data_IF_562936258913
#
_entry.id   IF_562936258913
#
_cell.length_a   1.000
_cell.length_b   1.000
_cell.length_c   1.000
_cell.angle_alpha   90.00
_cell.angle_beta   90.00
_cell.angle_gamma   90.00
#
_symmetry.space_group_name_H-M   'P 1'
#
loop_
_entity.id
_entity.type
_entity.pdbx_description
1 polymer ?
#
# COMPACT_ATOMS: atom_id res chain seq x y z
N UNK A 1 -27.19 -26.45 1.57
CA UNK A 1 -27.70 -27.30 0.52
C UNK A 1 -27.00 -27.57 -0.47
N UNK A 2 -26.17 -28.67 -0.42
CA UNK A 2 -24.87 -29.38 -0.67
C UNK A 2 -25.07 -29.86 -2.63
N UNK A 3 -26.50 -30.36 -2.58
CA UNK A 3 -26.79 -30.50 -3.82
C UNK A 3 -27.29 -29.50 -4.85
N UNK A 4 -27.78 -28.28 -4.04
CA UNK A 4 -27.75 -27.05 -4.41
C UNK A 4 -26.83 -26.11 -5.26
N UNK A 5 -25.72 -26.29 -4.51
CA UNK A 5 -24.22 -25.87 -4.82
C UNK A 5 -23.67 -26.33 -5.90
N UNK A 6 -23.65 -27.96 -5.55
CA UNK A 6 -23.36 -29.23 -6.85
C UNK A 6 -24.00 -28.26 -8.59
N UNK A 7 -25.44 -28.66 -8.10
CA UNK A 7 -26.06 -27.96 -9.16
C UNK A 7 -25.90 -27.14 -10.15
N UNK A 8 -25.45 -25.97 -9.08
CA UNK A 8 -25.31 -24.49 -9.51
C UNK A 8 -23.89 -24.68 -10.56
N UNK A 9 -23.33 -24.76 -9.51
CA UNK A 9 -21.57 -25.79 -10.35
C UNK A 9 -21.53 -26.06 -11.88
N UNK A 10 -22.41 -26.94 -11.86
CA UNK A 10 -22.84 -27.73 -13.11
C UNK A 10 -23.36 -26.94 -14.04
N UNK A 11 -24.23 -26.06 -13.99
CA UNK A 11 -24.96 -25.32 -14.70
C UNK A 11 -23.99 -24.21 -14.76
N UNK A 12 -22.96 -23.88 -14.17
CA UNK A 12 -22.40 -22.91 -14.14
C UNK A 12 -21.04 -23.17 -15.62
N UNK A 13 -20.53 -24.20 -15.35
CA UNK A 13 -19.86 -25.07 -16.03
C UNK A 13 -20.35 -25.71 -17.32
N UNK A 14 -21.50 -25.73 -17.91
CA UNK A 14 -21.82 -25.93 -18.32
C UNK A 14 -22.46 -24.88 -19.51
N UNK A 15 -22.91 -23.97 -18.97
CA UNK A 15 -23.14 -22.36 -19.83
C UNK A 15 -21.56 -21.90 -20.44
N UNK A 16 -20.37 -21.55 -19.45
CA UNK A 16 -19.23 -21.53 -19.99
C UNK A 16 -18.58 -22.41 -20.98
N UNK A 17 -19.10 -23.77 -21.21
CA UNK A 17 -18.47 -24.67 -22.05
C UNK A 17 -19.09 -24.39 -23.73
N UNK A 18 -20.24 -24.16 -23.16
CA UNK A 18 -21.52 -23.71 -24.43
C UNK A 18 -20.66 -22.21 -25.04
N UNK A 19 -20.43 -21.49 -24.37
CA UNK A 19 -20.07 -20.40 -24.84
C UNK A 19 -18.82 -20.36 -25.52
N UNK A 20 -17.93 -21.12 -25.13
CA UNK A 20 -16.93 -21.39 -25.69
C UNK A 20 -17.16 -22.04 -26.63
N UNK A 21 -17.54 -23.33 -26.77
CA UNK A 21 -18.22 -23.74 -27.93
C UNK A 21 -18.57 -23.09 -29.74
N UNK A 22 -19.98 -22.14 -28.46
CA UNK A 22 -20.45 -21.36 -29.53
C UNK A 22 -19.28 -20.41 -30.61
N UNK A 23 -18.33 -19.99 -29.40
CA UNK A 23 -17.48 -18.59 -29.52
C UNK A 23 -16.63 -19.05 -30.94
N UNK A 24 -16.01 -20.33 -30.98
CA UNK A 24 -15.26 -21.25 -31.66
C UNK A 24 -15.85 -21.55 -32.73
N UNK A 25 -17.37 -21.66 -33.18
CA UNK A 25 -18.20 -21.64 -34.71
C UNK A 25 -18.38 -20.60 -34.73
N UNK A 26 -17.68 -19.38 -34.16
CA UNK A 26 -18.08 -17.69 -35.02
C UNK A 26 -16.93 -17.64 -35.88
N UNK A 27 -17.83 -16.81 -37.02
CA UNK A 27 -16.32 -16.46 -38.05
C UNK A 27 -15.04 -15.59 -37.91
N UNK A 28 -14.34 -15.98 -38.51
CA UNK A 28 -13.20 -15.22 -38.21
C UNK A 28 -13.15 -13.70 -38.30
N UNK A 29 -14.16 -12.61 -38.55
CA UNK A 29 -14.22 -11.70 -38.63
C UNK A 29 -15.16 -10.91 -37.77
N UNK A 30 -15.91 -12.21 -37.03
CA UNK A 30 -16.62 -12.08 -35.66
C UNK A 30 -15.55 -11.91 -34.54
N UNK A 31 -14.52 -13.02 -34.52
CA UNK A 31 -14.04 -13.58 -33.78
C UNK A 31 -13.00 -12.06 -33.70
N UNK A 32 -12.39 -11.48 -34.59
CA UNK A 32 -11.13 -10.30 -34.46
C UNK A 32 -12.29 -8.88 -34.29
N UNK A 33 -13.35 -8.61 -34.26
CA UNK A 33 -14.07 -7.53 -34.07
C UNK A 33 -14.24 -7.76 -32.71
N UNK A 34 -14.96 -9.21 -31.96
CA UNK A 34 -15.01 -9.59 -30.57
C UNK A 34 -13.73 -9.02 -29.55
N UNK A 35 -12.27 -9.47 -30.41
CA UNK A 35 -11.13 -9.37 -29.63
C UNK A 35 -10.77 -7.65 -29.74
N UNK A 36 -10.68 -7.05 -30.78
CA UNK A 36 -10.33 -5.65 -30.81
C UNK A 36 -11.27 -4.68 -29.66
N UNK A 37 -12.88 -5.24 -29.66
CA UNK A 37 -13.64 -4.65 -28.73
C UNK A 37 -13.37 -4.63 -27.35
N UNK A 38 -12.58 -5.96 -26.57
CA UNK A 38 -12.06 -6.36 -26.08
C UNK A 38 -10.85 -6.03 -25.24
N UNK A 39 -10.01 -5.81 -26.13
CA UNK A 39 -8.68 -5.27 -26.27
C UNK A 39 -8.91 -3.83 -25.71
N UNK A 40 -9.88 -3.39 -26.90
CA UNK A 40 -10.22 -1.84 -26.39
C UNK A 40 -10.83 -1.00 -24.88
N UNK A 41 -11.66 -2.00 -24.28
CA UNK A 41 -12.31 -2.04 -23.13
C UNK A 41 -11.58 -2.08 -21.63
N UNK A 42 -10.82 -3.36 -21.90
CA UNK A 42 -10.11 -4.05 -21.03
C UNK A 42 -8.64 -3.87 -21.14
N UNK A 43 -8.23 -4.12 -22.43
CA UNK A 43 -6.59 -3.85 -22.32
C UNK A 43 -5.90 -3.36 -22.59
N UNK A 44 -6.94 -2.18 -22.77
CA UNK A 44 -6.29 -0.38 -22.74
C UNK A 44 -5.22 0.15 -21.64
N UNK A 45 -5.01 -0.60 -20.40
CA UNK A 45 -4.46 -0.25 -19.63
C UNK A 45 -2.67 -0.23 -20.05
N UNK A 46 -2.00 0.70 -19.80
CA UNK A 46 -0.52 0.40 -19.60
C UNK A 46 -0.33 0.16 -18.12
N UNK A 47 0.30 -0.66 -17.44
CA UNK A 47 1.03 -0.59 -16.05
C UNK A 47 2.03 0.22 -16.43
N UNK A 48 1.99 1.40 -15.54
CA UNK A 48 3.19 2.08 -15.01
C UNK A 48 4.03 1.44 -14.54
N UNK A 49 5.39 1.74 -14.88
CA UNK A 49 6.92 1.60 -14.52
C UNK A 49 7.07 2.70 -13.44
N UNK A 50 7.63 2.44 -12.27
CA UNK A 50 8.70 3.71 -11.58
C UNK A 50 9.98 3.29 -11.50
N UNK A 51 10.70 4.22 -11.52
CA UNK A 51 12.27 3.76 -11.11
C UNK A 51 12.20 4.71 -10.16
N UNK A 52 12.61 4.46 -9.21
CA UNK A 52 12.91 5.08 -7.72
C UNK A 52 14.20 4.66 -7.52
N UNK A 53 15.28 4.36 -8.51
CA UNK A 53 17.24 4.49 -8.21
C UNK A 53 17.48 5.67 -8.10
N UNK A 54 16.47 7.06 -8.50
CA UNK A 54 17.37 8.35 -8.52
C UNK A 54 17.20 8.90 -6.96
N UNK A 55 16.50 8.28 -6.16
CA UNK A 55 15.96 8.67 -4.95
C UNK A 55 17.11 8.50 -3.94
N UNK A 56 17.79 9.85 -3.28
CA UNK A 56 18.38 9.49 -1.62
C UNK A 56 17.21 9.85 -0.61
N UNK A 57 17.86 9.40 0.40
CA UNK A 57 17.26 9.96 1.38
C UNK A 57 18.04 10.02 2.86
N UNK A 58 18.54 11.57 2.56
CA UNK A 58 19.26 12.12 3.00
C UNK A 58 19.37 11.94 4.77
N UNK A 59 17.70 11.84 5.06
CA UNK A 59 17.54 11.53 6.98
C UNK A 59 18.01 10.30 7.16
N UNK A 60 17.67 9.48 6.35
CA UNK A 60 17.23 7.89 6.76
C UNK A 60 18.95 7.49 7.36
N UNK A 61 18.94 6.70 8.18
CA UNK A 61 19.98 6.07 9.46
C UNK A 61 19.73 4.89 9.07
N UNK A 62 20.57 4.36 8.23
CA UNK A 62 20.76 3.06 8.27
C UNK A 62 21.59 2.49 9.30
N UNK A 63 22.49 3.23 9.59
CA UNK A 63 23.16 2.24 10.97
C UNK A 63 22.16 1.78 12.22
N UNK A 64 21.35 2.93 12.53
CA UNK A 64 20.09 2.67 13.11
C UNK A 64 19.24 1.09 12.83
N UNK A 65 19.11 1.11 11.90
CA UNK A 65 18.20 0.24 10.90
C UNK A 65 18.78 -0.83 11.24
N UNK A 66 20.21 -1.06 11.17
CA UNK A 66 21.12 -2.15 10.99
C UNK A 66 20.93 -3.12 12.02
N UNK A 67 20.67 -2.62 13.34
CA UNK A 67 20.11 -3.51 14.80
C UNK A 67 19.02 -4.11 14.68
N UNK A 68 17.98 -3.68 13.16
CA UNK A 68 16.57 -4.65 13.09
C UNK A 68 16.82 -5.31 11.71
N UNK A 69 18.48 -5.86 11.69
CA UNK A 69 18.29 -6.25 9.94
C UNK A 69 18.02 -5.83 9.08
N UNK A 70 18.09 -4.74 9.00
CA UNK A 70 17.78 -3.80 7.95
C UNK A 70 19.35 -2.87 7.19
N UNK A 71 19.89 -3.52 6.25
CA UNK A 71 21.23 -2.87 6.00
C UNK A 71 21.26 -1.35 4.41
N UNK A 72 19.87 -2.30 3.58
CA UNK A 72 20.01 -0.89 2.75
C UNK A 72 18.04 -1.10 2.46
N UNK A 73 17.82 -0.40 1.80
CA UNK A 73 16.83 -0.13 0.88
C UNK A 73 16.77 -0.45 -0.29
N UNK A 74 15.76 -1.70 -0.87
CA UNK A 74 15.89 -2.19 -1.75
C UNK A 74 15.40 -1.56 -2.59
N UNK A 75 15.27 -2.21 -4.41
CA UNK A 75 14.75 -1.48 -5.33
C UNK A 75 13.37 -1.24 -5.75
N UNK A 76 12.89 -2.41 -5.28
CA UNK A 76 11.09 -2.68 -5.26
C UNK A 76 10.41 -1.21 -4.31
N UNK A 77 11.46 -0.87 -3.09
CA UNK A 77 10.77 -0.38 -1.96
C UNK A 77 10.78 1.13 -2.20
N UNK A 78 12.23 1.28 -3.16
CA UNK A 78 12.58 3.00 -3.71
C UNK A 78 11.44 3.50 -4.76
N UNK A 79 10.80 2.27 -5.80
CA UNK A 79 10.17 2.36 -6.54
C UNK A 79 8.76 2.81 -6.00
N UNK A 80 8.39 1.96 -5.15
CA UNK A 80 6.70 1.99 -4.30
C UNK A 80 6.90 3.79 -3.38
N UNK A 81 7.96 3.83 -2.84
CA UNK A 81 7.93 5.45 -2.28
C UNK A 81 8.19 5.99 -3.23
N UNK A 82 8.52 6.25 -4.88
CA UNK A 82 8.44 7.28 -5.90
C UNK A 82 7.15 7.20 -6.42
N UNK A 83 6.47 6.13 -6.70
CA UNK A 83 5.32 5.85 -7.48
C UNK A 83 4.52 6.67 -6.22
N UNK A 84 4.01 6.65 -4.75
CA UNK A 84 4.00 7.11 -3.84
C UNK A 84 3.56 9.12 -3.83
N UNK A 85 4.60 9.01 -3.89
CA UNK A 85 5.39 10.63 -4.25
C UNK A 85 4.56 11.31 -5.51
N UNK A 86 5.20 10.95 -6.85
CA UNK A 86 4.19 11.03 -7.63
C UNK A 86 2.75 10.75 -8.25
N UNK A 87 2.76 9.88 -7.81
CA UNK A 87 0.82 10.09 -7.96
C UNK A 87 -0.28 10.38 -6.83
N UNK A 88 0.58 11.17 -5.40
CA UNK A 88 -0.07 11.56 -4.04
C UNK A 88 -0.93 10.19 -3.55
N UNK A 89 -0.49 8.86 -4.18
CA UNK A 89 -0.92 7.99 -3.36
C UNK A 89 -1.11 6.32 -4.05
N UNK A 90 -1.45 5.70 -3.98
CA UNK A 90 -1.06 4.12 -4.63
C UNK A 90 -1.13 2.98 -3.63
N UNK A 91 -1.10 1.46 -4.48
CA UNK A 91 -1.17 0.64 -3.51
C UNK A 91 -0.04 -0.32 -3.71
N UNK A 92 0.38 -0.68 -2.54
CA UNK A 92 1.74 -1.41 -2.48
C UNK A 92 1.77 -2.77 -2.27
N UNK A 93 1.12 -3.34 -3.73
CA UNK A 93 0.84 -4.74 -3.48
C UNK A 93 2.19 -5.68 -3.96
N UNK A 94 2.82 -5.61 -2.31
CA UNK A 94 4.54 -6.30 -2.09
C UNK A 94 4.02 -7.65 -1.27
N UNK A 95 4.87 -8.90 -1.75
CA UNK A 95 4.08 -9.95 -0.79
C UNK A 95 5.09 -9.52 0.43
N UNK A 96 4.56 -10.64 1.81
CA UNK A 96 5.05 -10.57 3.06
C UNK A 96 6.34 -10.51 3.13
N UNK A 97 6.84 -9.93 3.73
CA UNK A 97 8.05 -9.97 4.32
C UNK A 97 8.96 -9.07 3.16
N UNK A 98 8.65 -8.39 2.29
CA UNK A 98 9.50 -7.18 1.22
C UNK A 98 9.39 -5.96 2.24
N UNK A 99 9.12 -5.30 3.56
CA UNK A 99 9.65 -4.34 4.11
C UNK A 99 8.67 -3.42 3.33
N UNK A 100 7.48 -3.64 3.86
CA UNK A 100 6.45 -2.68 3.71
C UNK A 100 6.49 -1.50 4.76
N UNK A 101 6.80 -2.01 6.05
CA UNK A 101 6.60 -1.09 7.32
C UNK A 101 8.49 -0.03 6.66
N UNK A 102 9.01 -0.29 6.44
CA UNK A 102 10.24 0.25 5.86
C UNK A 102 9.27 1.43 5.01
N UNK A 103 8.77 1.17 3.31
CA UNK A 103 8.01 2.03 3.13
C UNK A 103 7.45 2.70 3.25
N UNK A 104 6.18 2.28 4.51
CA UNK A 104 5.12 3.48 5.11
C UNK A 104 6.27 4.59 6.03
N UNK A 105 7.49 4.42 6.16
CA UNK A 105 8.00 5.32 7.45
C UNK A 105 9.13 6.07 6.42
N UNK A 106 9.59 5.56 5.06
CA UNK A 106 10.36 6.71 4.34
C UNK A 106 9.24 7.35 3.45
N UNK A 107 7.94 7.26 3.08
CA UNK A 107 7.21 7.60 2.42
C UNK A 107 6.85 8.85 3.34
N UNK A 108 6.28 8.40 4.28
CA UNK A 108 5.76 9.49 5.59
C UNK A 108 6.88 10.69 5.76
N UNK A 109 8.31 10.51 5.87
CA UNK A 109 8.86 11.15 6.30
C UNK A 109 9.47 12.00 4.91
N UNK A 110 9.33 11.28 4.28
CA UNK A 110 10.30 12.06 2.73
C UNK A 110 8.75 12.98 2.23
N UNK A 111 7.38 12.80 2.32
CA UNK A 111 5.99 13.57 1.89
C UNK A 111 6.38 14.71 3.02
N UNK A 112 7.17 14.70 3.72
CA UNK A 112 6.73 15.88 5.08
C UNK A 112 8.06 16.49 4.56
N UNK A 113 9.13 16.22 4.31
CA UNK A 113 10.22 16.85 4.06
C UNK A 113 10.50 17.70 2.65
N UNK A 114 9.34 17.14 2.02
CA UNK A 114 9.11 17.68 0.55
C UNK A 114 8.20 18.44 0.77
N UNK A 115 7.36 18.84 1.60
CA UNK A 115 6.10 19.39 2.03
C UNK A 115 5.07 18.99 1.13
N UNK A 116 5.04 17.64 0.22
CA UNK A 116 4.22 17.62 -0.17
C UNK A 116 2.79 16.99 1.17
N UNK A 117 2.91 17.08 2.64
CA UNK A 117 1.98 16.68 3.40
C UNK A 117 2.95 17.09 4.50
N UNK A 118 2.09 17.71 5.58
CA UNK A 118 2.14 18.92 6.56
C UNK A 118 2.19 17.97 7.87
N UNK A 119 1.49 16.82 7.71
CA UNK A 119 1.26 15.93 9.29
C UNK A 119 0.76 14.40 8.74
N UNK A 120 1.84 13.70 8.62
CA UNK A 120 1.63 12.36 7.81
C UNK A 120 1.41 11.49 9.16
N UNK A 121 0.31 10.90 8.49
CA UNK A 121 0.27 9.90 9.51
C UNK A 121 0.16 8.12 8.86
N UNK A 122 0.38 7.23 9.90
CA UNK A 122 0.51 5.73 9.66
C UNK A 122 -0.72 4.97 10.44
N UNK A 123 -1.72 4.44 9.40
CA UNK A 123 -2.33 3.70 10.34
C UNK A 123 -2.26 2.13 10.02
N UNK A 124 -1.94 1.75 11.07
CA UNK A 124 -1.95 -0.12 11.02
C UNK A 124 -2.95 -0.44 11.91
N UNK A 125 -2.37 -2.15 11.72
CA UNK A 125 -3.16 -3.29 12.53
C UNK A 125 -2.74 -2.93 14.58
N UNK A 126 -3.44 -2.89 15.35
CA UNK A 126 -3.04 -2.57 16.62
C UNK A 126 -2.18 -3.33 16.87
N UNK A 127 -2.01 -4.72 16.37
CA UNK A 127 -0.58 -5.82 16.75
C UNK A 127 0.78 -5.08 16.13
N UNK A 128 0.77 -4.59 15.07
CA UNK A 128 1.60 -3.81 14.23
C UNK A 128 2.47 -2.16 14.81
N UNK A 129 1.34 -1.74 14.97
CA UNK A 129 1.58 -0.16 15.45
C UNK A 129 2.86 0.08 15.89
N UNK A 130 3.62 -0.93 16.95
CA UNK A 130 4.39 -0.46 18.14
C UNK A 130 5.92 -0.73 17.30
N UNK A 131 5.88 -1.99 16.38
CA UNK A 131 6.64 -2.35 15.35
C UNK A 131 6.87 -1.33 14.14
N UNK A 132 5.66 -0.87 14.06
CA UNK A 132 6.05 0.34 13.05
C UNK A 132 6.50 1.89 13.77
N UNK A 133 6.29 2.16 15.00
CA UNK A 133 6.61 3.46 15.59
C UNK A 133 8.68 2.79 15.87
N UNK A 134 8.85 1.71 16.26
CA UNK A 134 9.55 0.77 16.63
C UNK A 134 11.17 1.40 15.55
N UNK A 135 10.49 0.88 14.61
CA UNK A 135 10.91 1.27 13.02
C UNK A 135 11.54 2.58 12.86
N UNK A 136 9.93 2.73 12.38
CA UNK A 136 9.98 4.67 12.27
C UNK A 136 11.36 5.30 12.58
N UNK A 137 11.49 5.75 14.46
CA UNK A 137 12.93 5.74 15.33
C UNK A 137 14.18 5.40 15.26
N UNK A 138 14.39 3.97 14.67
CA UNK A 138 15.09 3.71 14.26
C UNK A 138 15.60 4.32 13.27
N UNK A 139 14.53 4.45 11.91
CA UNK A 139 15.18 4.99 10.64
C UNK A 139 15.59 6.88 10.90
N UNK A 140 14.52 7.06 11.76
CA UNK A 140 14.21 8.49 11.77
C UNK A 140 14.61 9.21 13.66
N UNK A 141 15.66 8.98 14.41
CA UNK A 141 16.25 9.22 15.48
C UNK A 141 15.49 10.52 16.00
N UNK A 142 15.66 11.72 14.96
CA UNK A 142 15.51 12.93 15.38
C UNK A 142 13.96 13.41 14.50
N UNK A 143 13.17 12.43 14.39
CA UNK A 143 11.93 12.58 14.11
C UNK A 143 11.15 12.67 14.93
N UNK A 144 9.94 13.87 15.68
CA UNK A 144 8.69 13.84 16.45
C UNK A 144 7.90 13.23 16.03
N UNK A 145 7.68 12.11 16.63
CA UNK A 145 6.40 11.06 16.29
C UNK A 145 5.45 10.82 17.97
N UNK A 146 4.14 10.93 17.32
CA UNK A 146 3.65 10.20 18.40
C UNK A 146 2.96 9.21 17.58
N UNK A 147 2.60 8.51 18.88
CA UNK A 147 2.11 7.15 19.03
C UNK A 147 1.38 7.31 19.63
N UNK A 148 -0.10 6.75 18.82
CA UNK A 148 -1.26 6.64 20.15
C UNK A 148 -1.08 4.80 20.82
N UNK A 149 -1.63 4.93 21.89
CA UNK A 149 -1.68 3.74 22.91
C UNK A 149 -2.94 3.69 22.93
N UNK A 150 -4.13 2.50 23.61
CA UNK A 150 -5.39 2.04 23.49
C UNK A 150 -5.70 2.78 24.61
N UNK A 151 -4.84 3.42 25.86
CA UNK A 151 -5.57 4.64 26.88
C UNK A 151 -5.50 6.02 25.70
N UNK A 152 -5.24 6.08 24.94
CA UNK A 152 -5.44 7.42 24.20
C UNK A 152 -6.82 7.17 23.65
N UNK A 153 -7.22 6.29 23.17
CA UNK A 153 -8.70 6.37 22.50
C UNK A 153 -9.99 6.64 23.44
N UNK A 154 -9.52 5.55 24.82
CA UNK A 154 -10.91 6.36 25.84
C UNK A 154 -11.68 7.50 25.76
N UNK A 155 -12.74 7.68 26.22
CA UNK A 155 -13.91 8.37 26.14
C UNK A 155 -13.07 10.09 26.75
N UNK A 156 -12.46 9.87 27.65
CA UNK A 156 -12.00 10.49 28.60
C UNK A 156 -10.32 11.47 28.11
N UNK A 157 -9.51 10.49 26.98
CA UNK A 157 -8.21 11.27 26.53
C UNK A 157 -8.74 11.51 25.22
N UNK A 158 -9.35 11.14 24.74
CA UNK A 158 -9.76 11.18 22.96
C UNK A 158 -9.66 12.30 22.56
N UNK A 159 -10.71 13.08 22.93
CA UNK A 159 -10.20 14.74 22.68
C UNK A 159 -8.66 15.20 23.06
N UNK A 160 -8.37 14.81 24.53
CA UNK A 160 -7.13 15.37 24.30
C UNK A 160 -5.64 14.71 23.33
N UNK A 161 -5.67 14.08 22.79
CA UNK A 161 -5.05 13.01 21.96
C UNK A 161 -4.93 13.96 20.24
N UNK A 162 -6.50 13.75 19.85
CA UNK A 162 -6.83 15.05 18.96
C UNK A 162 -6.13 16.27 19.08
N UNK A 163 -6.55 17.02 20.13
CA UNK A 163 -6.19 18.33 20.24
C UNK A 163 -4.56 18.57 20.27
N UNK A 164 -3.77 17.51 20.57
CA UNK A 164 -2.44 17.18 21.10
C UNK A 164 -1.83 17.04 19.38
N UNK A 165 -2.29 16.83 18.48
CA UNK A 165 -2.40 16.37 17.33
C UNK A 165 -2.24 17.22 16.68
N UNK A 166 -3.95 18.45 16.70
CA UNK A 166 -4.05 19.63 16.16
C UNK A 166 -2.83 20.33 16.19
N UNK A 167 -2.26 20.69 18.12
CA UNK A 167 -1.70 21.83 18.07
C UNK A 167 -0.25 21.55 18.45
N UNK A 168 0.19 20.45 17.81
CA UNK A 168 1.83 20.26 17.68
C UNK A 168 2.65 19.57 16.63
N UNK A 169 3.29 19.93 16.08
CA UNK A 169 4.39 19.99 15.12
C UNK A 169 4.64 18.48 15.33
N UNK A 170 4.27 17.46 14.51
CA UNK A 170 4.75 16.32 14.78
C UNK A 170 5.33 15.65 13.34
N UNK A 171 6.23 14.84 13.51
CA UNK A 171 6.70 14.33 12.01
C UNK A 171 6.14 13.27 11.52
N UNK A 172 5.77 12.81 12.46
CA UNK A 172 4.43 11.85 12.26
C UNK A 172 3.44 10.98 13.50
N UNK A 173 2.24 11.15 12.75
CA UNK A 173 1.32 10.61 13.80
C UNK A 173 1.17 9.00 13.37
N UNK A 174 1.48 7.72 14.39
CA UNK A 174 1.24 6.82 14.19
C UNK A 174 -0.01 6.15 14.93
N UNK A 175 -0.84 5.43 14.52
CA UNK A 175 -2.13 4.82 15.22
C UNK A 175 -2.53 3.88 14.82
N UNK A 176 -3.33 3.01 15.44
CA UNK A 176 -4.59 1.43 15.24
C UNK A 176 -5.58 2.45 14.43
N UNK A 177 -6.26 1.68 13.60
CA UNK A 177 -7.62 1.84 13.08
C UNK A 177 -8.74 1.24 14.47
#
# INVERSE_FOLDING_TARGET
DSEGIQLANAKIDEIRNGFSEWLEEQSPQFKERLTTMYNRKFNCFVRPKYDGSHQTFPDLNLKGLASRGIRSVYPSQMDCVWMLKQNGGGICDHEVGTGKTLIMCIAAHEMKRLNLAHKPMIIGLKANVAEIAATYQAAYPNARILYASEKDFSTANRVRFFNNIKNNDYDCVIMSH
#
